data_IF_415995099354
#
_entry.id   IF_415995099354
#
_cell.length_a   1.000
_cell.length_b   1.000
_cell.length_c   1.000
_cell.angle_alpha   90.00
_cell.angle_beta   90.00
_cell.angle_gamma   90.00
#
_symmetry.space_group_name_H-M   'P 1'
#
loop_
_entity.id
_entity.type
_entity.pdbx_description
1 polymer ?
#
# COMPACT_ATOMS: atom_id res chain seq x y z
N UNK A 1 -12.87 14.74 -4.00
CA UNK A 1 -13.23 13.11 -4.22
C UNK A 1 -12.37 13.02 -2.08
N UNK A 2 -12.75 11.88 -1.37
CA UNK A 2 -12.56 10.95 -0.66
C UNK A 2 -11.16 10.15 -1.16
N UNK A 3 -9.85 10.01 -0.36
CA UNK A 3 -9.46 9.03 -0.99
C UNK A 3 -8.75 8.49 0.27
N UNK A 4 -8.57 7.27 0.46
CA UNK A 4 -7.67 6.38 1.59
C UNK A 4 -6.43 5.92 0.71
N UNK A 5 -5.32 6.54 1.57
CA UNK A 5 -4.30 6.46 1.52
C UNK A 5 -3.47 5.78 3.04
N UNK A 6 -3.18 4.40 2.32
CA UNK A 6 -2.48 3.69 3.64
C UNK A 6 -0.90 3.22 3.35
N UNK A 7 -0.17 3.64 4.21
CA UNK A 7 1.16 3.52 4.49
C UNK A 7 1.52 5.42 4.32
N UNK A 8 0.81 6.42 4.96
CA UNK A 8 0.84 7.65 4.50
C UNK A 8 2.18 8.24 5.00
N UNK A 9 2.43 7.77 6.11
CA UNK A 9 3.79 8.18 6.59
C UNK A 9 4.95 7.52 5.92
N UNK A 10 4.80 6.57 5.35
CA UNK A 10 6.05 6.24 4.36
C UNK A 10 6.54 6.87 3.06
N UNK A 11 7.21 6.67 2.52
CA UNK A 11 8.54 7.61 1.68
C UNK A 11 6.96 8.07 0.47
N UNK A 12 6.45 6.44 -0.24
CA UNK A 12 5.89 7.19 -1.62
C UNK A 12 4.30 7.30 -1.38
N UNK A 13 3.93 7.22 -0.04
CA UNK A 13 3.03 7.53 0.69
C UNK A 13 2.82 8.85 1.14
N UNK A 14 3.67 9.64 1.93
CA UNK A 14 4.14 10.86 2.12
C UNK A 14 3.02 11.96 0.85
N UNK A 15 4.44 11.11 -0.36
CA UNK A 15 4.58 12.08 -1.34
C UNK A 15 3.15 11.66 -2.37
N UNK A 16 2.24 10.31 -2.55
CA UNK A 16 0.72 10.37 -2.89
C UNK A 16 0.06 11.23 -2.19
N UNK A 17 -0.02 11.41 -1.07
CA UNK A 17 -0.81 12.05 0.27
C UNK A 17 -0.70 13.45 -0.29
N UNK A 18 0.63 13.93 -0.34
CA UNK A 18 0.88 15.47 -0.54
C UNK A 18 0.63 15.65 -1.58
N UNK A 19 0.53 15.12 -2.89
CA UNK A 19 -0.11 15.36 -4.21
C UNK A 19 -1.33 15.43 -4.49
N UNK A 20 -2.12 14.73 -3.79
CA UNK A 20 -3.37 14.53 -3.70
C UNK A 20 -4.19 15.60 -2.84
N UNK A 21 -3.83 16.00 -1.64
CA UNK A 21 -4.27 17.15 -1.01
C UNK A 21 -3.80 18.58 -2.02
N UNK A 22 -2.91 18.53 -2.84
CA UNK A 22 -2.40 19.81 -3.25
C UNK A 22 -3.27 19.91 -4.92
N UNK A 23 -4.15 18.96 -4.71
CA UNK A 23 -4.96 19.05 -5.90
C UNK A 23 -6.38 19.02 -5.34
N UNK A 24 -6.90 19.36 -4.13
CA UNK A 24 -7.99 19.86 -3.60
C UNK A 24 -8.92 18.50 -3.27
N UNK A 25 -8.16 17.06 -3.04
CA UNK A 25 -8.33 15.89 -2.75
C UNK A 25 -8.95 16.25 -1.05
N UNK A 26 -9.61 15.47 -0.44
CA UNK A 26 -9.84 14.79 0.95
C UNK A 26 -9.09 13.47 0.99
N UNK A 27 -7.69 13.52 1.87
CA UNK A 27 -7.20 11.95 1.71
C UNK A 27 -7.46 11.65 3.37
N UNK A 28 -7.65 10.63 3.71
CA UNK A 28 -7.56 10.13 4.59
C UNK A 28 -6.47 8.53 4.44
N UNK A 29 -5.22 9.29 5.74
CA UNK A 29 -4.00 8.68 5.67
C UNK A 29 -4.10 7.47 7.11
N UNK A 30 -3.50 6.79 6.48
CA UNK A 30 -3.03 5.28 8.10
C UNK A 30 -1.88 4.64 7.88
N UNK A 31 -1.69 4.28 8.59
CA UNK A 31 -0.22 4.02 8.94
C UNK A 31 -0.16 3.39 10.59
N UNK A 32 0.69 2.67 10.39
CA UNK A 32 0.93 1.80 12.13
C UNK A 32 2.02 2.59 12.63
N UNK A 33 2.73 3.29 11.79
CA UNK A 33 4.30 3.78 12.76
C UNK A 33 5.23 2.63 13.09
N UNK A 34 5.11 1.81 12.50
CA UNK A 34 6.14 0.84 12.75
C UNK A 34 7.70 1.04 13.26
N UNK A 35 8.12 0.70 14.36
CA UNK A 35 9.92 0.78 14.24
C UNK A 35 10.95 -0.16 12.97
N UNK A 36 10.28 -0.27 11.99
CA UNK A 36 11.58 -0.80 11.09
C UNK A 36 12.53 -0.07 10.76
N UNK A 37 12.39 1.33 10.60
CA UNK A 37 13.37 2.32 10.66
C UNK A 37 12.68 3.39 11.66
N UNK A 38 14.11 4.42 11.76
CA UNK A 38 13.75 6.03 12.62
C UNK A 38 12.47 6.19 11.94
N UNK A 39 11.18 6.27 13.31
CA UNK A 39 10.11 6.55 13.30
C UNK A 39 9.80 8.11 13.39
N UNK A 40 11.09 9.01 13.48
CA UNK A 40 11.23 9.99 13.43
C UNK A 40 11.44 11.37 12.14
N UNK A 41 11.48 10.22 11.32
CA UNK A 41 11.15 10.69 9.56
C UNK A 41 9.58 10.14 9.18
N UNK A 42 9.17 9.16 9.58
CA UNK A 42 7.72 9.10 9.42
C UNK A 42 6.58 10.37 10.03
N UNK A 43 7.42 10.77 11.49
CA UNK A 43 6.45 11.72 12.35
C UNK A 43 6.46 13.15 11.85
N UNK A 44 8.02 13.31 11.08
CA UNK A 44 8.41 14.57 10.22
C UNK A 44 7.32 14.47 8.97
N UNK A 45 7.42 13.65 8.09
CA UNK A 45 6.31 13.43 7.02
C UNK A 45 4.99 13.86 7.38
N UNK A 46 4.43 13.29 8.41
CA UNK A 46 3.26 13.29 8.83
C UNK A 46 2.58 14.58 9.28
N UNK A 47 3.50 15.34 10.09
CA UNK A 47 3.52 16.70 10.47
C UNK A 47 2.86 17.65 9.22
N UNK A 48 3.76 17.41 8.06
CA UNK A 48 3.50 17.93 6.95
C UNK A 48 2.44 17.62 6.47
N UNK A 49 1.74 16.69 6.28
CA UNK A 49 0.63 16.24 5.83
C UNK A 49 -0.74 16.79 6.98
N UNK A 50 -0.21 16.95 8.08
CA UNK A 50 -1.70 17.14 9.01
C UNK A 50 -1.70 18.68 9.04
N UNK A 51 -0.92 19.27 8.32
CA UNK A 51 -0.63 21.22 8.09
C UNK A 51 -1.66 20.82 6.98
N UNK A 52 -2.59 20.61 6.53
CA UNK A 52 -3.40 20.34 5.60
C UNK A 52 -4.93 19.85 6.11
N UNK A 53 -6.12 21.20 6.25
CA UNK A 53 -7.17 20.85 6.89
C UNK A 53 -7.77 19.47 6.18
N UNK A 54 -7.73 19.61 4.99
CA UNK A 54 -8.21 18.27 4.31
C UNK A 54 -7.44 16.92 4.48
N UNK A 55 -6.72 16.55 5.63
CA UNK A 55 -6.21 15.61 6.28
C UNK A 55 -6.50 15.03 7.33
N UNK A 56 -7.18 14.06 7.20
CA UNK A 56 -7.00 13.08 8.66
C UNK A 56 -6.20 11.99 8.70
N UNK A 57 -5.89 11.41 9.59
CA UNK A 57 -5.23 9.78 9.94
C UNK A 57 -4.92 9.45 11.31
N UNK A 58 -5.16 8.47 10.96
CA UNK A 58 -5.24 7.44 11.64
C UNK A 58 -3.98 6.32 12.05
N UNK A 59 -3.87 6.15 13.46
CA UNK A 59 -2.55 5.18 13.58
C UNK A 59 -3.39 3.90 13.73
N UNK A 60 -2.89 3.18 12.39
CA UNK A 60 -3.84 1.37 12.80
C UNK A 60 -3.09 0.38 12.12
N UNK A 61 -3.00 -0.66 12.60
CA UNK A 61 -2.36 -1.75 11.28
C UNK A 61 -3.52 -2.22 10.96
N UNK A 62 -3.08 -2.22 9.13
CA UNK A 62 -4.01 -2.63 8.34
C UNK A 62 -4.76 -3.92 8.16
N UNK A 63 -3.90 -5.05 8.89
CA UNK A 63 -4.86 -5.89 9.27
C UNK A 63 -5.25 -6.22 10.29
N UNK A 64 -5.93 -5.12 11.03
CA UNK A 64 -6.90 -4.96 12.38
C UNK A 64 -8.43 -4.54 11.71
N UNK A 65 -8.52 -5.03 10.13
CA UNK A 65 -10.45 -5.09 9.40
C UNK A 65 -11.08 -4.30 10.26
N UNK A 66 -11.32 -4.59 11.35
CA UNK A 66 -13.08 -4.28 12.23
C UNK A 66 -12.45 -3.05 12.56
N UNK A 67 -11.12 -2.50 13.09
CA UNK A 67 -10.54 -1.40 13.92
C UNK A 67 -10.81 -0.27 12.40
N UNK A 68 -10.05 -0.85 11.61
CA UNK A 68 -9.78 0.22 10.43
C UNK A 68 -11.44 0.53 9.23
N UNK A 69 -12.36 -0.65 9.42
CA UNK A 69 -13.58 -0.19 8.68
C UNK A 69 -14.08 0.40 9.52
N UNK A 70 -14.31 0.59 11.03
CA UNK A 70 -15.16 1.06 11.95
C UNK A 70 -14.63 2.66 12.29
N UNK A 71 -13.16 3.25 11.93
CA UNK A 71 -12.79 4.15 11.40
C UNK A 71 -12.73 5.27 10.36
N UNK A 72 -13.44 4.28 9.11
CA UNK A 72 -13.33 4.32 7.69
C UNK A 72 -14.91 4.56 7.64
N UNK A 73 -15.43 3.99 8.31
CA UNK A 73 -17.42 4.18 7.64
C UNK A 73 -18.46 5.35 8.04
N UNK A 74 -17.37 6.44 8.38
CA UNK A 74 -17.95 7.94 8.44
C UNK A 74 -17.67 8.58 7.38
N UNK A 75 -16.73 8.20 6.03
CA UNK A 75 -16.41 8.64 5.09
C UNK A 75 -17.11 8.08 3.88
N UNK A 76 -17.07 9.07 2.78
CA UNK A 76 -17.47 8.31 1.36
C UNK A 76 -16.04 8.08 0.82
N UNK A 77 -15.32 7.13 0.88
CA UNK A 77 -14.03 6.38 -0.01
C UNK A 77 -14.40 6.13 -1.45
N UNK A 78 -13.86 7.06 -2.09
CA UNK A 78 -14.25 6.70 -3.49
C UNK A 78 -13.15 5.89 -4.27
N UNK A 79 -11.53 6.08 -3.68
CA UNK A 79 -10.56 5.82 -4.02
C UNK A 79 -9.49 5.29 -3.38
N UNK A 80 -8.69 4.19 -3.34
CA UNK A 80 -7.90 3.51 -2.47
C UNK A 80 -6.31 3.58 -3.11
N UNK A 81 -5.51 4.32 -2.54
CA UNK A 81 -3.79 4.13 -2.94
C UNK A 81 -3.39 3.07 -1.34
N UNK A 82 -3.16 2.25 -2.05
CA UNK A 82 -2.31 1.72 -0.59
C UNK A 82 -0.99 0.78 -1.43
N UNK A 83 -0.50 1.62 -0.07
CA UNK A 83 1.25 1.82 0.12
C UNK A 83 1.84 1.02 1.22
N UNK A 84 0.95 0.51 2.23
CA UNK A 84 1.63 0.29 3.84
C UNK A 84 1.63 -1.21 3.12
N UNK A 85 2.90 -1.63 4.10
CA UNK A 85 3.65 -3.19 3.65
C UNK A 85 4.70 -3.10 4.16
N UNK A 86 4.94 -4.29 4.70
CA UNK A 86 6.40 -5.02 5.29
C UNK A 86 7.05 -4.70 4.10
N UNK A 87 8.25 -3.72 3.74
CA UNK A 87 8.83 -3.77 2.61
C UNK A 87 10.56 -4.15 2.95
N UNK A 88 11.28 -4.44 1.79
CA UNK A 88 12.17 -5.00 2.17
C UNK A 88 12.92 -6.49 2.13
N UNK A 89 13.29 -6.59 1.22
CA UNK A 89 13.49 -8.67 0.61
C UNK A 89 14.35 -8.92 1.80
N UNK A 90 15.47 -8.76 2.12
CA UNK A 90 16.35 -9.26 3.21
C UNK A 90 15.43 -9.64 4.66
N UNK A 91 14.57 -8.77 5.55
CA UNK A 91 14.20 -8.46 6.16
C UNK A 91 12.67 -9.98 6.47
N UNK A 92 11.94 -10.24 4.97
CA UNK A 92 12.09 -11.07 4.94
C UNK A 92 12.27 -12.80 4.93
N UNK A 93 13.53 -12.77 5.30
CA UNK A 93 14.02 -14.32 5.34
C UNK A 93 14.18 -14.19 7.06
N UNK A 94 14.18 -13.38 7.81
CA UNK A 94 14.62 -13.35 9.41
C UNK A 94 13.28 -13.10 9.96
N UNK A 95 12.14 -12.42 9.17
CA UNK A 95 10.68 -12.31 9.94
C UNK A 95 9.79 -12.95 9.06
N UNK A 96 9.49 -13.83 8.33
CA UNK A 96 8.06 -13.93 7.35
C UNK A 96 7.28 -13.83 7.80
N UNK A 97 7.02 -14.03 9.62
CA UNK A 97 5.44 -13.17 10.12
C UNK A 97 4.64 -12.13 9.86
N UNK A 98 5.62 -11.35 9.90
CA UNK A 98 5.77 -10.21 9.78
C UNK A 98 5.15 -8.92 8.29
N UNK A 99 5.83 -10.13 7.71
CA UNK A 99 5.34 -10.10 6.04
C UNK A 99 3.68 -10.80 5.43
N UNK A 100 3.29 -11.70 6.08
CA UNK A 100 2.24 -12.48 6.27
C UNK A 100 1.42 -11.93 7.06
N UNK A 101 1.45 -11.06 7.70
CA UNK A 101 0.63 -10.55 8.72
C UNK A 101 0.08 -8.86 7.47
N UNK A 102 1.19 -8.15 7.74
CA UNK A 102 0.90 -7.03 6.60
C UNK A 102 0.67 -7.02 5.26
N UNK A 103 0.72 -8.00 4.36
CA UNK A 103 0.68 -8.02 3.10
C UNK A 103 -0.09 -8.95 2.43
N UNK A 104 -0.58 -9.75 3.80
CA UNK A 104 -1.21 -11.00 3.03
C UNK A 104 -2.74 -10.71 3.85
N UNK A 105 -2.67 -10.61 4.88
CA UNK A 105 -3.94 -10.41 5.77
C UNK A 105 -4.27 -8.61 5.37
N UNK A 106 -3.32 -7.91 5.75
CA UNK A 106 -3.64 -6.90 5.61
C UNK A 106 -3.85 -6.03 4.47
N UNK A 107 -3.78 -7.12 3.87
CA UNK A 107 -4.03 -6.76 1.78
C UNK A 107 -5.28 -7.52 1.60
N UNK A 108 -5.94 -8.70 2.34
CA UNK A 108 -7.09 -9.03 2.16
C UNK A 108 -8.13 -7.71 3.36
N UNK A 109 -7.65 -7.23 4.14
CA UNK A 109 -8.51 -6.25 4.67
C UNK A 109 -8.89 -5.33 3.56
N UNK A 110 -7.53 -4.69 3.05
CA UNK A 110 -7.92 -3.92 2.22
C UNK A 110 -8.84 -3.67 1.36
N UNK A 111 -9.17 -5.10 0.44
CA UNK A 111 -9.82 -5.79 -0.62
C UNK A 111 -11.48 -5.49 -0.04
N UNK A 112 -11.51 -6.18 1.20
CA UNK A 112 -12.82 -6.03 1.88
C UNK A 112 -13.14 -4.99 2.17
N UNK A 113 -12.27 -3.78 2.14
CA UNK A 113 -12.37 -2.43 2.47
C UNK A 113 -13.15 -1.78 1.07
N UNK A 114 -12.13 -2.25 0.06
CA UNK A 114 -12.48 -1.40 -0.99
C UNK A 114 -13.90 -2.27 -2.17
N UNK A 115 -14.06 -3.48 -0.98
CA UNK A 115 -15.90 -4.03 -1.95
C UNK A 115 -16.57 -3.51 -1.04
N UNK A 116 -16.88 -3.27 0.71
CA UNK A 116 -17.44 -2.86 1.30
C UNK A 116 -18.01 -1.30 0.89
N UNK A 117 -16.94 -0.50 0.45
CA UNK A 117 -17.18 1.33 0.07
C UNK A 117 -17.58 1.08 -1.73
N UNK A 118 -17.40 -0.06 -2.60
CA UNK A 118 -17.84 0.03 -3.62
C UNK A 118 -16.86 1.17 -4.20
N UNK A 119 -15.55 1.06 -3.96
CA UNK A 119 -14.78 2.27 -4.37
C UNK A 119 -14.46 2.23 -6.20
N UNK A 120 -14.03 3.52 -6.42
CA UNK A 120 -14.15 3.46 -8.20
C UNK A 120 -13.02 2.88 -8.68
N UNK A 121 -11.51 2.67 -7.53
CA UNK A 121 -10.40 2.07 -8.03
C UNK A 121 -9.85 2.05 -6.84
N UNK A 122 -9.13 0.57 -6.62
CA UNK A 122 -7.87 0.76 -5.89
C UNK A 122 -6.26 0.38 -6.63
N UNK A 123 -5.63 1.47 -6.28
CA UNK A 123 -4.44 0.96 -6.77
C UNK A 123 -3.45 1.16 -5.87
N UNK A 124 -2.38 -0.34 -5.86
CA UNK A 124 -1.53 -0.81 -4.46
C UNK A 124 -0.53 -1.14 -5.47
N UNK A 125 0.79 -1.13 -3.84
CA UNK A 125 2.07 -1.47 -4.65
C UNK A 125 2.27 -2.82 -4.97
N UNK A 126 2.69 -3.31 -5.87
CA UNK A 126 3.28 -4.74 -6.39
C UNK A 126 5.14 -3.94 -6.33
N UNK A 127 6.13 -4.86 -7.00
CA UNK A 127 7.41 -5.01 -7.29
C UNK A 127 7.62 -5.30 -7.86
N UNK A 128 9.33 -4.61 -9.15
CA UNK A 128 9.48 -5.61 -9.45
C UNK A 128 10.10 -6.92 -9.17
N UNK A 129 10.26 -7.31 -7.92
CA UNK A 129 10.86 -8.35 -7.38
C UNK A 129 10.35 -9.96 -7.65
N UNK A 130 8.73 -9.70 -8.06
CA UNK A 130 7.73 -10.33 -8.55
C UNK A 130 8.36 -10.91 -10.15
N UNK A 131 9.52 -10.37 -10.78
CA UNK A 131 9.68 -10.68 -12.07
C UNK A 131 10.90 -12.04 -11.83
N UNK A 132 11.27 -12.14 -10.02
CA UNK A 132 12.09 -13.29 -9.90
C UNK A 132 13.68 -13.66 -10.71
N UNK A 133 13.36 -14.87 -10.61
CA UNK A 133 14.47 -15.02 -11.64
C UNK A 133 14.81 -14.59 -13.20
N UNK A 134 13.58 -14.29 -13.63
CA UNK A 134 13.58 -14.25 -15.21
C UNK A 134 14.83 -13.20 -15.74
N UNK A 135 15.41 -13.47 -16.77
CA UNK A 135 16.66 -12.74 -17.51
C UNK A 135 16.29 -11.79 -18.69
N UNK A 136 14.83 -11.83 -19.38
CA UNK A 136 14.47 -11.32 -20.04
C UNK A 136 14.64 -9.65 -19.86
N UNK A 137 15.21 -9.09 -20.48
CA UNK A 137 15.59 -7.93 -20.19
C UNK A 137 14.96 -6.98 -21.25
N UNK A 138 14.37 -5.45 -21.53
CA UNK A 138 14.08 -5.14 -20.17
C UNK A 138 12.76 -5.82 -19.86
N UNK A 139 12.66 -5.75 -18.51
CA UNK A 139 11.31 -6.28 -17.73
C UNK A 139 10.14 -5.37 -18.56
N UNK A 140 8.99 -6.34 -18.45
CA UNK A 140 7.32 -6.24 -19.45
C UNK A 140 6.04 -6.29 -18.47
N UNK A 141 5.24 -5.69 -18.40
CA UNK A 141 4.50 -5.90 -17.16
C UNK A 141 3.38 -7.72 -17.73
N UNK A 142 3.69 -7.92 -19.43
CA UNK A 142 3.29 -9.14 -19.97
C UNK A 142 3.89 -10.09 -19.87
N UNK A 143 5.69 -9.91 -18.98
CA UNK A 143 6.14 -10.88 -18.67
C UNK A 143 5.86 -11.87 -17.17
N UNK A 144 5.94 -13.30 -17.11
CA UNK A 144 5.65 -14.29 -16.51
C UNK A 144 6.45 -14.01 -15.06
N UNK A 145 5.67 -13.69 -14.21
CA UNK A 145 6.30 -13.66 -12.65
C UNK A 145 6.15 -14.45 -11.77
N UNK A 146 6.59 -16.29 -12.38
CA UNK A 146 5.54 -17.28 -11.38
C UNK A 146 6.91 -17.85 -10.66
N UNK A 147 7.71 -17.12 -10.66
CA UNK A 147 8.83 -17.58 -9.90
C UNK A 147 9.46 -16.54 -9.12
N UNK A 148 8.78 -15.91 -8.04
CA UNK A 148 9.28 -15.48 -6.81
C UNK A 148 10.72 -15.75 -5.98
N UNK A 149 11.84 -14.93 -6.07
CA UNK A 149 13.20 -15.69 -5.43
C UNK A 149 12.80 -15.99 -3.24
N UNK A 150 11.97 -14.46 -3.50
CA UNK A 150 12.37 -14.40 -1.70
C UNK A 150 11.12 -14.17 -1.60
N UNK A 151 10.44 -14.46 -0.26
CA UNK A 151 9.10 -14.12 0.66
C UNK A 151 8.71 -12.73 0.29
N UNK A 152 9.46 -11.96 0.41
CA UNK A 152 8.89 -10.74 -0.13
C UNK A 152 7.94 -10.29 -1.10
N UNK A 153 8.45 -11.11 -2.25
CA UNK A 153 8.22 -11.57 -3.33
C UNK A 153 7.13 -11.65 -4.22
N UNK A 154 6.88 -13.35 -3.36
CA UNK A 154 5.90 -14.12 -3.34
C UNK A 154 4.81 -13.17 -2.67
N UNK A 155 4.89 -13.09 -1.22
CA UNK A 155 3.35 -11.98 -0.74
C UNK A 155 3.31 -10.86 -2.05
N UNK A 156 4.01 -10.23 -2.56
CA UNK A 156 3.23 -9.16 -3.41
C UNK A 156 2.95 -9.75 -4.81
N UNK A 157 3.53 -11.01 -5.65
CA UNK A 157 2.27 -12.08 -6.44
C UNK A 157 1.66 -12.32 -5.72
N UNK A 158 1.38 -12.69 -4.94
CA UNK A 158 0.26 -13.13 -4.03
C UNK A 158 -0.75 -12.03 -4.21
N UNK A 159 -0.72 -10.25 -3.73
CA UNK A 159 -1.32 -9.41 -3.78
C UNK A 159 -1.54 -9.31 -5.24
N UNK A 160 -1.47 -9.54 -6.45
CA UNK A 160 -1.71 -9.18 -7.65
C UNK A 160 -2.65 -10.13 -8.13
N UNK A 161 -2.26 -11.51 -7.54
CA UNK A 161 -3.20 -12.46 -7.86
C UNK A 161 -4.83 -12.62 -7.36
N UNK A 162 -4.69 -11.87 -5.73
CA UNK A 162 -5.86 -11.26 -4.86
C UNK A 162 -6.58 -10.25 -5.43
N UNK A 163 -5.71 -9.34 -5.82
CA UNK A 163 -6.32 -8.23 -6.34
C UNK A 163 -7.58 -8.42 -7.75
N UNK A 164 -6.55 -9.19 -8.67
CA UNK A 164 -7.36 -10.06 -10.05
C UNK A 164 -8.85 -10.60 -9.50
N UNK A 165 -8.54 -11.71 -8.54
CA UNK A 165 -10.13 -12.28 -8.22
C UNK A 165 -11.19 -11.31 -7.57
N UNK A 166 -10.67 -10.26 -6.75
CA UNK A 166 -11.74 -9.26 -5.99
C UNK A 166 -12.11 -8.86 -7.66
N UNK A 167 -11.26 -8.06 -8.70
CA UNK A 167 -11.87 -7.06 -9.57
C UNK A 167 -12.94 -7.78 -10.57
N UNK A 168 -12.32 -9.06 -10.76
CA UNK A 168 -13.07 -10.20 -11.42
C UNK A 168 -14.48 -11.08 -10.77
N UNK A 169 -14.56 -11.12 -9.31
CA UNK A 169 -16.16 -10.88 -8.67
C UNK A 169 -16.95 -10.13 -7.99
N UNK A 170 -16.33 -9.02 -8.04
CA UNK A 170 -16.52 -7.50 -7.17
C UNK A 170 -16.65 -6.65 -8.28
N UNK A 171 -16.60 -6.38 -9.77
CA UNK A 171 -16.00 -5.45 -10.75
C UNK A 171 -15.83 -4.19 -10.04
N UNK A 172 -14.48 -4.62 -9.04
CA UNK A 172 -13.43 -3.33 -8.35
C UNK A 172 -12.35 -3.31 -9.77
N UNK A 173 -12.07 -2.07 -10.23
CA UNK A 173 -10.81 -1.63 -10.70
C UNK A 173 -9.85 -1.88 -9.79
N UNK A 174 -9.03 -2.28 -10.51
CA UNK A 174 -7.44 -2.61 -9.80
C UNK A 174 -6.49 -2.38 -10.55
N UNK A 175 -5.22 -1.71 -9.59
CA UNK A 175 -4.22 -1.31 -10.83
C UNK A 175 -2.68 -1.62 -9.38
N UNK A 176 -2.31 -2.87 -10.31
CA UNK A 176 -0.83 -3.47 -9.39
C UNK A 176 0.58 -2.36 -10.27
N UNK A 177 1.17 -1.93 -9.09
CA UNK A 177 2.25 -1.02 -9.44
C UNK A 177 3.49 -1.55 -9.67
N UNK A 178 4.33 -2.46 -10.02
CA UNK A 178 5.48 -3.03 -10.13
C UNK A 178 6.66 -2.02 -9.77
N UNK A 179 6.92 -1.27 -8.64
CA UNK A 179 7.88 -0.44 -8.44
C UNK A 179 9.11 -0.79 -8.52
N UNK A 180 10.34 -0.24 -9.02
CA UNK A 180 11.36 -0.27 -9.16
C UNK A 180 12.09 0.30 -7.92
N UNK A 181 13.55 0.43 -7.51
CA UNK A 181 13.79 1.02 -6.49
C UNK A 181 13.73 2.62 -6.68
N UNK A 182 12.31 3.35 -5.55
CA UNK A 182 12.22 4.37 -5.80
C UNK A 182 13.16 5.60 -5.23
N UNK A 183 13.14 6.91 -5.73
CA UNK A 183 14.38 7.49 -4.59
C UNK A 183 13.69 9.10 -5.04
N UNK A 184 14.36 9.66 -4.25
CA UNK A 184 14.10 11.25 -4.27
C UNK A 184 13.97 11.91 -2.23
N UNK A 185 13.60 13.13 -2.19
CA UNK A 185 13.65 14.08 -1.20
C UNK A 185 12.22 12.94 -0.14
N UNK A 186 12.58 12.89 1.41
CA UNK A 186 12.44 12.22 1.98
C UNK A 186 12.25 10.80 1.94
N UNK A 187 13.19 10.36 1.12
CA UNK A 187 13.67 8.67 0.89
C UNK A 187 14.03 7.40 2.41
N UNK A 188 13.41 6.78 2.34
CA UNK A 188 13.93 5.89 3.35
C UNK A 188 15.42 5.69 3.18
N UNK A 189 15.58 5.73 4.48
CA UNK A 189 17.06 5.31 4.69
C UNK A 189 17.69 4.16 4.56
#
# INVERSE_FOLDING_TARGET
MHILVTGAAGFIGFHAASRLLSEGHHVIGIDSINNYYDTKIKHARLGKLQSNKNFIFYQSNIEDYEKVYAELQSFNIQGIIHLAAQAGVRYSIENPFAYAQSNLLGFTSILEIARQFKVNHLVYASTSSVYGSNENLPFAEKNIADHPIQFYAATKRANELMAHSYSSLYDIPTTGLRFFTVYGPWGRP
#
